data_IF_333392401206
#
_entry.id   IF_333392401206
#
_cell.length_a   1.000
_cell.length_b   1.000
_cell.length_c   1.000
_cell.angle_alpha   90.00
_cell.angle_beta   90.00
_cell.angle_gamma   90.00
#
_symmetry.space_group_name_H-M   'P 1'
#
loop_
_entity.id
_entity.type
_entity.pdbx_description
1 polymer ?
#
# COMPACT_ATOMS: atom_id res chain seq x y z
N UNK A 1 1.26 17.71 14.62
CA UNK A 1 1.87 16.55 15.06
C UNK A 1 0.98 15.79 15.11
N UNK A 2 1.43 14.05 14.63
CA UNK A 2 0.62 13.35 14.90
C UNK A 2 0.32 12.52 15.92
N UNK A 3 -0.39 11.58 15.55
CA UNK A 3 -0.88 11.46 17.05
C UNK A 3 -0.14 10.18 17.10
N UNK A 4 0.64 10.02 16.20
CA UNK A 4 1.33 8.79 16.50
C UNK A 4 0.97 7.88 15.49
N UNK A 5 0.50 8.37 14.73
CA UNK A 5 0.00 7.54 13.44
C UNK A 5 0.66 8.12 12.35
N UNK A 6 1.29 6.97 12.06
CA UNK A 6 1.85 7.15 10.62
C UNK A 6 1.44 6.27 9.61
N UNK A 7 1.01 7.71 8.05
CA UNK A 7 0.47 7.15 7.24
C UNK A 7 0.99 5.75 6.46
N UNK A 8 2.47 5.81 6.66
CA UNK A 8 2.94 4.44 5.94
C UNK A 8 3.11 3.31 6.70
N UNK A 9 3.09 3.48 8.12
CA UNK A 9 2.18 2.28 8.81
C UNK A 9 0.94 1.59 8.55
N UNK A 10 0.22 2.81 8.68
CA UNK A 10 -1.53 2.43 8.57
C UNK A 10 -1.48 1.69 7.00
N UNK A 11 -0.94 2.22 5.88
CA UNK A 11 -0.86 1.76 4.60
C UNK A 11 -0.45 0.11 4.45
N UNK A 12 0.85 -0.32 5.31
CA UNK A 12 1.18 -1.71 5.77
C UNK A 12 0.55 -2.27 6.30
N UNK A 13 -0.63 -1.95 7.12
CA UNK A 13 -1.16 -2.80 8.09
C UNK A 13 -2.08 -3.07 7.43
N UNK A 14 -2.99 -2.27 6.24
CA UNK A 14 -4.16 -2.64 5.72
C UNK A 14 -3.80 -3.86 4.61
N UNK A 15 -2.59 -2.99 3.58
CA UNK A 15 -2.15 -4.41 2.85
C UNK A 15 -1.66 -5.33 3.23
N UNK A 16 -1.33 -5.39 4.83
CA UNK A 16 -0.83 -6.88 5.30
C UNK A 16 -1.80 -7.69 5.51
N UNK A 17 -3.23 -7.20 6.18
CA UNK A 17 -4.30 -7.17 6.52
C UNK A 17 -5.26 -8.15 5.46
N UNK A 18 -5.36 -6.98 4.36
CA UNK A 18 -5.57 -8.06 3.06
C UNK A 18 -4.98 -9.20 2.96
N UNK A 19 -3.37 -9.42 3.10
CA UNK A 19 -3.01 -10.21 2.26
C UNK A 19 -3.50 -11.85 3.04
N UNK A 20 -3.49 -11.46 4.21
CA UNK A 20 -3.52 -12.51 5.00
C UNK A 20 -4.89 -13.18 5.40
N UNK A 21 -5.80 -11.81 5.48
CA UNK A 21 -7.00 -12.16 5.80
C UNK A 21 -8.08 -12.52 3.92
N UNK A 22 -7.70 -12.59 3.39
CA UNK A 22 -8.61 -12.11 1.95
C UNK A 22 -9.38 -11.36 1.76
N UNK A 23 -9.62 -10.49 2.58
CA UNK A 23 -10.50 -9.69 2.52
C UNK A 23 -10.07 -8.71 1.12
N UNK A 24 -11.46 -8.62 0.50
CA UNK A 24 -11.73 -7.64 -0.60
C UNK A 24 -11.20 -6.15 -0.02
N UNK A 25 -10.34 -5.72 -0.53
CA UNK A 25 -9.61 -4.33 -0.86
C UNK A 25 -10.66 -3.28 -0.43
N UNK A 26 -11.76 -3.10 -0.90
CA UNK A 26 -12.64 -1.70 -0.38
C UNK A 26 -13.27 -2.15 0.84
N UNK A 27 -13.28 -3.26 0.95
CA UNK A 27 -14.29 -3.46 2.63
C UNK A 27 -13.18 -3.25 3.46
N UNK A 28 -11.76 -4.12 3.48
CA UNK A 28 -10.89 -3.68 4.24
C UNK A 28 -10.07 -2.03 4.57
N UNK A 29 -9.74 -1.72 3.81
CA UNK A 29 -9.54 -0.54 3.25
C UNK A 29 -10.90 1.08 4.37
N UNK A 30 -12.26 0.42 3.93
CA UNK A 30 -12.82 1.25 4.63
C UNK A 30 -12.94 0.71 6.19
N UNK A 31 -12.94 -0.23 6.36
CA UNK A 31 -13.08 -0.54 7.69
C UNK A 31 -11.89 -0.05 8.62
N UNK A 32 -10.96 -0.10 8.11
CA UNK A 32 -9.80 0.57 8.71
C UNK A 32 -9.85 1.96 8.96
N UNK A 33 -10.35 2.37 7.41
CA UNK A 33 -10.24 3.92 7.38
C UNK A 33 -11.23 4.76 8.71
N UNK A 34 -11.84 4.14 8.85
CA UNK A 34 -13.44 4.07 9.69
C UNK A 34 -12.87 4.05 11.49
N UNK A 35 -11.55 3.54 11.69
CA UNK A 35 -11.61 3.95 12.66
C UNK A 35 -10.37 5.29 12.99
N UNK A 36 -9.94 5.81 11.54
CA UNK A 36 -8.83 6.96 11.79
C UNK A 36 -9.90 8.14 11.40
N UNK A 37 -11.19 8.27 11.58
CA UNK A 37 -11.60 9.13 11.26
C UNK A 37 -11.13 10.75 11.19
N UNK A 38 -10.18 10.74 12.51
CA UNK A 38 -9.64 11.96 13.25
C UNK A 38 -8.52 12.40 12.03
N UNK A 39 -8.15 11.79 11.13
CA UNK A 39 -7.14 11.85 9.85
C UNK A 39 -7.64 12.84 8.81
N UNK A 40 -6.77 13.97 8.39
CA UNK A 40 -6.82 14.77 7.69
C UNK A 40 -8.03 14.33 6.09
N UNK A 41 -8.28 15.04 5.51
CA UNK A 41 -9.08 14.09 4.50
C UNK A 41 -8.30 13.69 3.35
N UNK A 42 -6.96 14.45 3.25
CA UNK A 42 -6.30 14.30 2.79
C UNK A 42 -5.43 13.15 2.40
N UNK A 43 -4.70 12.76 3.86
CA UNK A 43 -4.36 11.71 4.37
C UNK A 43 -5.30 10.02 3.97
N UNK A 44 -6.46 10.49 4.28
CA UNK A 44 -7.22 9.58 4.16
C UNK A 44 -7.86 9.01 2.78
N UNK A 45 -7.61 10.31 1.69
CA UNK A 45 -7.38 10.01 0.45
C UNK A 45 -6.28 9.33 -0.32
N UNK A 46 -5.33 9.62 0.42
CA UNK A 46 -3.78 9.34 -0.09
C UNK A 46 -3.42 7.91 0.51
N UNK A 47 -3.75 7.13 1.46
CA UNK A 47 -3.86 5.96 2.03
C UNK A 47 -5.05 4.56 0.81
N UNK A 48 -5.98 5.80 0.56
CA UNK A 48 -7.20 4.74 0.30
C UNK A 48 -6.30 4.43 -1.48
N UNK A 49 -5.71 5.46 -1.90
CA UNK A 49 -5.41 5.41 -3.27
C UNK A 49 -4.29 4.43 -3.55
N UNK A 50 -3.39 4.54 -2.13
CA UNK A 50 -2.15 3.76 -2.55
C UNK A 50 -2.49 2.32 -2.30
N UNK A 51 -3.57 2.00 -0.90
CA UNK A 51 -3.83 0.54 -0.94
C UNK A 51 -4.63 0.39 -2.17
N UNK A 52 -5.68 1.05 -2.72
CA UNK A 52 -6.63 0.12 -3.73
C UNK A 52 -5.55 -0.05 -4.93
N UNK A 53 -4.43 1.38 -5.32
CA UNK A 53 -3.98 0.79 -6.69
C UNK A 53 -2.79 -0.36 -6.45
N UNK A 54 -2.18 -0.19 -5.18
CA UNK A 54 -1.10 -1.25 -4.91
C UNK A 54 -1.68 -2.80 -5.28
N UNK A 55 -3.07 -2.78 -4.83
CA UNK A 55 -3.88 -4.34 -4.99
C UNK A 55 -4.01 -4.57 -6.75
N UNK A 56 -4.76 -3.34 -6.93
CA UNK A 56 -5.13 -3.27 -8.57
C UNK A 56 -4.44 -3.51 -9.37
N UNK A 57 -2.86 -2.91 -9.10
CA UNK A 57 -1.53 -3.49 -10.07
C UNK A 57 -1.31 -4.45 -9.55
N UNK A 58 -1.26 -5.16 -8.49
CA UNK A 58 -0.49 -6.17 -7.76
C UNK A 58 0.17 -6.95 -8.96
N UNK A 59 0.02 -7.25 -9.80
CA UNK A 59 0.54 -8.61 -10.60
C UNK A 59 1.91 -7.76 -11.45
N UNK A 60 1.37 -6.74 -11.98
CA UNK A 60 1.96 -5.99 -12.89
C UNK A 60 3.75 -5.54 -11.84
N UNK A 61 3.30 -4.81 -10.67
CA UNK A 61 3.89 -4.75 -8.98
C UNK A 61 5.11 -5.53 -9.12
N UNK A 62 4.53 -7.15 -8.60
CA UNK A 62 5.15 -8.16 -8.18
C UNK A 62 6.24 -8.32 -10.04
N UNK A 63 5.86 -8.00 -10.86
CA UNK A 63 6.67 -8.88 -12.02
C UNK A 63 7.50 -7.49 -11.70
N UNK A 64 7.74 -6.46 -12.15
CA UNK A 64 8.50 -5.60 -11.68
C UNK A 64 9.95 -5.74 -10.60
N UNK A 65 8.98 -5.84 -9.59
CA UNK A 65 9.96 -6.23 -8.38
C UNK A 65 10.56 -7.15 -8.74
N UNK A 66 10.00 -8.67 -9.05
CA UNK A 66 10.73 -9.73 -9.38
C UNK A 66 11.79 -9.43 -10.79
N UNK A 67 11.56 -8.49 -11.26
CA UNK A 67 12.89 -8.33 -12.66
C UNK A 67 13.95 -7.36 -11.91
N UNK A 68 14.09 -7.00 -10.55
CA UNK A 68 15.23 -5.88 -10.02
C UNK A 68 15.60 -7.45 -9.00
N UNK A 69 14.89 -7.94 -8.16
CA UNK A 69 15.35 -8.23 -6.78
C UNK A 69 15.79 -10.02 -7.36
N UNK A 70 16.50 -10.17 -6.50
CA UNK A 70 17.31 -11.55 -6.64
C UNK A 70 16.27 -12.78 -5.77
N UNK A 71 15.43 -12.35 -4.66
CA UNK A 71 14.67 -12.82 -4.28
C UNK A 71 13.12 -12.68 -4.70
N UNK A 72 12.41 -13.54 -4.77
CA UNK A 72 11.18 -13.96 -5.63
C UNK A 72 10.21 -13.35 -4.56
N UNK A 73 8.85 -12.26 -5.37
CA UNK A 73 8.28 -11.77 -4.16
C UNK A 73 7.62 -12.80 -3.29
N UNK A 74 7.15 -13.99 -3.93
CA UNK A 74 6.44 -14.98 -3.49
C UNK A 74 7.37 -15.79 -2.22
N UNK A 75 8.88 -15.53 -1.79
CA UNK A 75 9.28 -15.84 -0.86
C UNK A 75 9.74 -15.28 0.31
N UNK A 76 9.62 -13.46 -0.04
CA UNK A 76 9.77 -12.68 0.88
C UNK A 76 8.37 -12.62 1.60
N UNK A 77 9.16 -11.90 3.14
CA UNK A 77 8.31 -12.22 4.29
C UNK A 77 7.41 -11.24 3.91
N UNK A 78 5.97 -11.14 4.54
CA UNK A 78 4.50 -10.21 3.77
C UNK A 78 5.24 -8.75 4.21
N UNK A 79 6.45 -8.77 5.08
CA UNK A 79 6.05 -7.00 5.76
C UNK A 79 6.93 -6.60 4.54
N UNK A 80 7.96 -7.57 4.26
CA UNK A 80 8.98 -6.72 3.09
C UNK A 80 8.03 -6.64 2.17
N UNK A 81 7.23 -7.45 1.35
CA UNK A 81 6.78 -7.57 0.15
C UNK A 81 5.92 -6.65 0.33
N UNK A 82 5.18 -6.31 1.34
CA UNK A 82 4.38 -5.25 1.01
C UNK A 82 4.40 -3.73 1.36
N UNK A 83 5.95 -3.57 1.53
CA UNK A 83 6.69 -2.84 1.56
C UNK A 83 7.01 -2.27 0.54
N UNK A 84 7.29 -3.47 -0.26
CA UNK A 84 7.89 -2.76 -1.35
C UNK A 84 6.85 -2.87 -3.19
N UNK A 85 5.78 -3.50 -2.65
CA UNK A 85 4.84 -3.15 -3.73
C UNK A 85 4.36 -1.83 -3.39
N UNK A 86 3.80 -1.69 -2.28
CA UNK A 86 3.71 -0.44 -1.84
C UNK A 86 4.52 0.93 -2.39
N UNK A 87 5.89 0.94 -2.12
CA UNK A 87 6.63 1.45 -2.77
C UNK A 87 6.91 2.02 -3.98
N UNK A 88 6.74 0.50 -4.92
CA UNK A 88 6.61 0.39 -6.48
C UNK A 88 5.64 0.87 -6.56
N UNK A 89 4.42 1.16 -6.05
CA UNK A 89 2.91 1.90 -6.72
C UNK A 89 2.56 3.00 -6.43
N UNK A 90 4.03 3.62 -5.90
CA UNK A 90 3.98 4.93 -5.22
C UNK A 90 4.88 5.61 -6.29
N UNK A 91 6.39 5.05 -6.72
CA UNK A 91 6.79 5.28 -7.90
C UNK A 91 7.08 4.83 -9.05
N UNK A 92 5.86 4.33 -9.47
CA UNK A 92 5.80 4.21 -10.54
C UNK A 92 4.48 4.44 -11.00
N UNK A 93 2.90 4.77 -10.53
CA UNK A 93 2.08 4.94 -10.85
C UNK A 93 1.68 6.46 -10.14
N UNK A 94 2.36 6.71 -8.69
CA UNK A 94 1.87 8.16 -8.31
C UNK A 94 2.68 9.03 -8.88
N UNK A 95 4.25 9.20 -8.80
CA UNK A 95 5.09 9.26 -8.94
C UNK A 95 5.46 10.21 -10.73
N UNK A 96 4.30 10.50 -11.14
CA UNK A 96 3.97 10.86 -12.29
C UNK A 96 4.13 12.46 -12.38
N UNK A 97 3.91 13.23 -11.57
CA UNK A 97 4.50 14.62 -11.23
C UNK A 97 5.26 15.08 -11.70
N UNK A 98 5.30 16.32 -12.66
CA UNK A 98 6.47 16.63 -13.49
C UNK A 98 7.32 17.27 -12.81
N UNK A 99 8.75 17.22 -12.92
CA UNK A 99 9.61 17.32 -12.24
C UNK A 99 9.76 18.17 -13.10
N UNK A 100 9.88 19.48 -12.43
CA UNK A 100 9.77 20.63 -13.04
C UNK A 100 11.57 20.88 -12.95
#
# INVERSE_FOLDING_TARGET
MTNGINTRELILQILLEIEEEGKHSHIAIRNALSKYQFLPRQERAFITRVCEGTLEYRILIDYIIDSYSKVSVDKMKPVIREILRSAVYQIRFMDSVPRS
#
